data_IF_311686602312
#
_entry.id   IF_311686602312
#
_cell.length_a   1.000
_cell.length_b   1.000
_cell.length_c   1.000
_cell.angle_alpha   90.00
_cell.angle_beta   90.00
_cell.angle_gamma   90.00
#
_symmetry.space_group_name_H-M   'P 1'
#
loop_
_entity.id
_entity.type
_entity.pdbx_description
1 polymer ?
#
# COMPACT_ATOMS: atom_id res chain seq x y z
N UNK A 1 27.42 1.55 31.00
CA UNK A 1 26.32 0.59 30.33
C UNK A 1 26.60 0.85 28.65
N UNK A 2 26.56 -0.81 28.25
CA UNK A 2 27.30 -0.59 26.71
C UNK A 2 25.48 -0.17 25.74
N UNK A 3 25.95 1.49 25.32
CA UNK A 3 25.23 1.82 24.37
C UNK A 3 25.37 1.25 23.31
N UNK A 4 23.98 0.19 23.04
CA UNK A 4 24.20 -0.55 22.05
C UNK A 4 24.01 0.61 20.72
N UNK A 5 24.47 0.50 19.63
CA UNK A 5 24.63 1.73 18.91
C UNK A 5 22.97 1.85 17.66
N UNK A 6 22.47 0.67 17.90
CA UNK A 6 21.02 0.84 17.89
C UNK A 6 19.93 1.52 17.99
N UNK A 7 20.56 2.30 19.25
CA UNK A 7 19.51 3.67 19.65
C UNK A 7 17.66 3.39 20.40
N UNK A 8 17.73 1.69 20.17
CA UNK A 8 16.35 1.44 20.43
C UNK A 8 15.83 1.70 22.06
N UNK A 9 14.91 2.02 22.17
CA UNK A 9 14.23 2.11 23.63
C UNK A 9 13.81 0.92 23.35
N UNK A 10 13.92 0.37 24.66
CA UNK A 10 13.05 -1.42 24.53
C UNK A 10 11.58 -0.56 25.32
N UNK A 11 11.39 0.27 26.26
CA UNK A 11 10.13 0.81 27.18
C UNK A 11 9.76 1.82 26.01
N UNK A 12 8.46 1.22 25.43
CA UNK A 12 7.46 2.21 24.53
C UNK A 12 7.67 3.45 25.06
N UNK A 13 7.35 4.35 24.50
CA UNK A 13 7.01 5.64 25.14
C UNK A 13 5.71 6.30 25.56
N UNK A 14 5.03 5.29 24.97
CA UNK A 14 3.73 5.41 25.87
C UNK A 14 3.05 4.86 26.86
N UNK A 15 4.00 3.91 27.36
CA UNK A 15 3.89 3.17 28.77
C UNK A 15 3.07 4.15 29.48
N UNK A 16 3.29 5.15 29.70
CA UNK A 16 2.93 5.42 31.31
C UNK A 16 1.23 6.45 30.56
N UNK A 17 1.01 5.89 29.38
CA UNK A 17 -0.26 7.08 29.26
C UNK A 17 -1.04 5.70 29.17
N UNK A 18 -1.99 6.40 30.49
CA UNK A 18 -3.50 5.54 31.02
C UNK A 18 -4.60 5.28 30.13
N UNK A 19 -4.81 6.29 28.99
CA UNK A 19 -6.00 6.43 28.22
C UNK A 19 -5.86 6.24 27.10
N UNK A 20 -4.33 6.27 26.99
CA UNK A 20 -3.40 5.66 25.31
C UNK A 20 -3.77 4.32 24.72
N UNK A 21 -4.74 4.18 23.72
CA UNK A 21 -4.61 3.02 23.21
C UNK A 21 -4.01 2.78 22.17
N UNK A 22 -2.58 2.89 21.90
CA UNK A 22 -1.52 2.77 20.68
C UNK A 22 -2.30 2.56 19.40
N UNK A 23 -3.00 1.01 19.64
CA UNK A 23 -3.48 0.40 18.01
C UNK A 23 -4.64 1.17 17.57
N UNK A 24 -5.08 2.06 18.47
CA UNK A 24 -5.91 3.10 17.76
C UNK A 24 -5.66 4.31 16.90
N UNK A 25 -4.42 4.62 17.57
CA UNK A 25 -3.84 5.81 16.66
C UNK A 25 -2.81 5.03 15.48
N UNK A 26 -2.65 3.99 15.26
CA UNK A 26 -2.10 2.91 13.88
C UNK A 26 -2.70 3.12 12.82
N UNK A 27 -2.52 4.01 11.87
CA UNK A 27 -3.45 4.19 10.51
C UNK A 27 -3.51 3.59 9.74
N UNK A 28 -4.18 3.36 8.75
CA UNK A 28 -4.44 2.18 7.73
C UNK A 28 -3.58 3.06 6.25
N UNK A 29 -2.54 2.23 5.77
CA UNK A 29 -1.90 3.09 4.64
C UNK A 29 -2.20 1.98 3.08
N UNK A 30 -3.11 2.57 2.58
CA UNK A 30 -3.79 1.93 1.25
C UNK A 30 -2.43 1.95 -0.03
N UNK A 31 -1.32 2.25 0.16
CA UNK A 31 -0.64 2.25 -1.15
C UNK A 31 0.70 1.19 -0.56
N UNK A 32 0.95 0.75 1.14
CA UNK A 32 2.01 0.07 1.36
C UNK A 32 1.49 -1.07 1.70
N UNK A 33 -0.16 -1.49 2.64
CA UNK A 33 -0.80 -2.51 3.14
C UNK A 33 -1.57 -2.96 1.66
N UNK A 34 -2.17 -2.37 1.28
CA UNK A 34 -3.19 -2.80 0.35
C UNK A 34 -2.53 -2.70 -1.35
N UNK A 35 -1.61 -1.77 -1.55
CA UNK A 35 -1.19 -2.21 -3.14
C UNK A 35 -0.03 -2.85 -3.10
N UNK A 36 0.81 -2.35 -2.14
CA UNK A 36 2.17 -3.26 -2.34
C UNK A 36 2.54 -4.45 -0.92
N UNK A 37 1.42 -4.68 -0.70
CA UNK A 37 1.26 -5.42 0.43
C UNK A 37 0.27 -6.52 0.00
N UNK A 38 -1.13 -6.76 0.39
CA UNK A 38 -2.11 -7.37 -0.51
C UNK A 38 -2.60 -7.72 -1.91
N UNK A 39 -2.47 -6.43 -2.92
CA UNK A 39 -2.35 -6.62 -4.21
C UNK A 39 -1.04 -7.20 -4.22
N UNK A 40 0.20 -7.59 -3.61
CA UNK A 40 1.02 -8.12 -4.07
C UNK A 40 1.18 -9.23 -4.08
N UNK A 41 0.51 -9.78 -3.29
CA UNK A 41 0.35 -11.35 -3.08
C UNK A 41 -0.87 -12.01 -3.49
N UNK A 42 -1.42 -11.66 -4.10
CA UNK A 42 -2.94 -11.83 -5.10
C UNK A 42 -2.05 -12.06 -6.31
N UNK A 43 -1.26 -10.79 -6.67
CA UNK A 43 -0.46 -11.05 -7.93
C UNK A 43 0.71 -12.58 -8.30
N UNK A 44 1.43 -12.67 -6.84
CA UNK A 44 1.95 -14.13 -7.11
C UNK A 44 1.77 -15.09 -6.82
N UNK A 45 0.18 -15.23 -6.27
CA UNK A 45 -0.61 -15.88 -6.49
C UNK A 45 -1.78 -16.70 -7.69
N UNK A 46 -2.02 -15.60 -8.52
CA UNK A 46 -2.68 -15.54 -9.31
C UNK A 46 -1.83 -16.13 -10.40
N UNK A 47 -0.41 -15.91 -10.72
CA UNK A 47 0.94 -16.11 -11.27
C UNK A 47 1.39 -17.54 -11.21
N UNK A 48 1.18 -18.19 -9.66
CA UNK A 48 1.20 -19.45 -9.56
C UNK A 48 0.43 -20.40 -10.17
N UNK A 49 -1.63 -20.00 -10.10
CA UNK A 49 -1.90 -20.26 -11.31
C UNK A 49 -2.39 -20.98 -12.47
N UNK A 50 -1.54 -19.26 -12.95
CA UNK A 50 -2.09 -18.94 -14.34
C UNK A 50 -0.83 -19.40 -14.82
N UNK A 51 0.57 -19.51 -14.34
CA UNK A 51 2.18 -19.03 -14.70
C UNK A 51 2.39 -18.14 -14.38
N UNK A 52 3.43 -17.50 -14.78
CA UNK A 52 4.08 -16.50 -15.08
C UNK A 52 4.06 -15.86 -16.40
N UNK A 53 4.18 -16.78 -17.03
CA UNK A 53 3.93 -16.25 -18.64
C UNK A 53 2.60 -16.38 -19.08
N UNK A 54 1.85 -17.13 -18.49
CA UNK A 54 -0.02 -17.37 -18.76
C UNK A 54 -0.46 -15.67 -18.85
N UNK A 55 -0.08 -15.19 -17.59
CA UNK A 55 -0.19 -14.07 -16.63
C UNK A 55 0.30 -12.80 -18.01
N UNK A 56 1.48 -12.96 -17.83
CA UNK A 56 1.70 -12.08 -19.23
C UNK A 56 1.28 -11.83 -20.60
N UNK A 57 0.66 -13.02 -20.90
CA UNK A 57 0.48 -13.44 -22.79
C UNK A 57 -1.33 -12.64 -22.43
N UNK A 58 -1.73 -12.74 -21.33
CA UNK A 58 -3.49 -12.25 -20.74
C UNK A 58 -2.92 -10.31 -21.07
N UNK A 59 -1.58 -9.73 -20.25
CA UNK A 59 -1.26 -8.81 -20.15
C UNK A 59 -1.14 -8.12 -21.59
N UNK A 60 -0.25 -8.63 -22.29
CA UNK A 60 0.08 -8.13 -23.61
C UNK A 60 -0.93 -8.21 -24.52
N UNK A 61 -1.96 -9.24 -24.12
CA UNK A 61 -3.48 -9.52 -25.28
C UNK A 61 -4.62 -8.43 -25.04
N UNK A 62 -4.43 -7.56 -24.19
CA UNK A 62 -4.85 -6.18 -24.20
C UNK A 62 -5.00 -5.19 -25.22
N UNK A 63 -6.04 -4.67 -25.28
CA UNK A 63 -6.02 -3.33 -26.35
C UNK A 63 -6.02 -2.27 -25.50
N UNK A 64 -5.18 -1.22 -26.52
CA UNK A 64 -4.73 0.12 -25.61
C UNK A 64 -5.95 0.56 -25.12
N UNK A 65 -5.97 1.05 -24.00
CA UNK A 65 -7.54 1.71 -23.54
C UNK A 65 -7.36 2.87 -22.79
N UNK A 66 -7.71 3.86 -22.94
CA UNK A 66 -7.71 5.18 -22.08
C UNK A 66 -7.19 4.74 -20.91
N UNK A 67 -6.31 6.08 -19.84
CA UNK A 67 -6.04 5.98 -18.65
C UNK A 67 -5.70 4.41 -17.49
N UNK A 68 -5.62 3.52 -18.74
CA UNK A 68 -5.06 2.16 -18.46
C UNK A 68 -3.00 2.54 -19.20
N UNK A 69 -2.23 1.62 -18.22
CA UNK A 69 -0.93 1.39 -18.62
C UNK A 69 -0.71 0.62 -19.35
N UNK A 70 -0.13 0.39 -20.36
CA UNK A 70 0.09 -0.55 -21.83
C UNK A 70 1.53 -1.41 -20.96
N UNK A 71 1.62 -2.27 -20.45
CA UNK A 71 2.75 -3.20 -20.52
C UNK A 71 3.37 -3.88 -21.39
N UNK A 72 4.04 -3.30 -21.95
CA UNK A 72 4.42 -4.03 -23.41
C UNK A 72 5.97 -5.08 -23.41
N UNK A 73 6.10 -5.79 -22.37
CA UNK A 73 6.95 -6.72 -22.04
C UNK A 73 6.15 -7.43 -20.94
N UNK A 74 4.71 -7.16 -20.55
CA UNK A 74 4.49 -8.68 -19.51
C UNK A 74 4.69 -7.41 -18.51
N UNK A 75 4.32 -8.10 -16.96
CA UNK A 75 5.04 -7.55 -15.69
C UNK A 75 5.91 -8.75 -14.70
N UNK A 76 5.93 -9.86 -15.75
CA UNK A 76 6.95 -10.62 -14.76
C UNK A 76 8.51 -9.93 -14.18
N UNK A 77 8.90 -9.40 -15.53
CA UNK A 77 10.57 -8.74 -15.55
C UNK A 77 10.78 -7.17 -14.74
N UNK A 78 9.52 -6.94 -14.68
CA UNK A 78 9.38 -5.78 -13.62
C UNK A 78 10.23 -6.11 -12.24
N UNK A 79 11.17 -5.42 -11.92
CA UNK A 79 12.02 -5.04 -10.71
C UNK A 79 11.62 -3.95 -9.97
N UNK A 80 11.31 -3.75 -8.94
CA UNK A 80 11.04 -2.08 -7.90
C UNK A 80 9.71 -1.69 -8.43
N UNK A 81 8.63 -2.48 -8.57
CA UNK A 81 7.40 -2.23 -9.03
C UNK A 81 6.68 -1.01 -8.19
N UNK A 82 6.52 0.51 -8.63
CA UNK A 82 6.02 1.67 -7.88
C UNK A 82 4.69 1.52 -7.77
N UNK A 83 4.37 2.37 -6.60
CA UNK A 83 2.61 2.34 -6.48
C UNK A 83 2.05 2.86 -8.06
N UNK A 84 2.16 3.82 -8.97
CA UNK A 84 1.70 3.91 -10.03
C UNK A 84 1.47 2.78 -10.89
N UNK A 85 2.57 2.37 -11.08
CA UNK A 85 2.46 1.04 -11.64
C UNK A 85 1.51 -0.29 -11.25
N UNK A 86 1.49 -0.27 -9.94
CA UNK A 86 0.64 -1.63 -9.25
C UNK A 86 -0.90 -0.81 -9.39
N UNK A 87 -1.10 0.47 -9.16
CA UNK A 87 -2.15 1.02 -9.66
C UNK A 87 -2.78 0.54 -10.79
N UNK A 88 -2.21 0.97 -11.63
CA UNK A 88 -2.62 0.67 -13.20
C UNK A 88 -2.70 -1.30 -13.25
N UNK A 89 -1.55 -1.85 -12.43
CA UNK A 89 -1.92 -3.32 -12.50
C UNK A 89 -3.50 -3.82 -12.10
N UNK A 90 -3.75 -3.04 -11.17
CA UNK A 90 -5.19 -3.14 -10.72
C UNK A 90 -5.81 -2.91 -11.67
N UNK A 91 -6.36 -2.07 -12.16
CA UNK A 91 -7.30 -1.45 -13.33
C UNK A 91 -7.49 -2.86 -14.40
N UNK A 92 -6.35 -3.46 -14.56
CA UNK A 92 -6.43 -4.65 -15.61
C UNK A 92 -6.51 -6.30 -15.25
N UNK A 93 -6.12 -6.24 -13.56
CA UNK A 93 -6.06 -7.47 -12.82
C UNK A 93 -7.33 -8.65 -13.40
N UNK A 94 -8.55 -7.61 -13.16
CA UNK A 94 -9.58 -8.98 -13.05
C UNK A 94 -9.85 -9.30 -14.81
N UNK A 95 -9.58 -8.44 -15.75
CA UNK A 95 -9.91 -8.58 -17.11
C UNK A 95 -8.55 -9.49 -17.56
N UNK A 96 -7.36 -10.29 -17.24
CA UNK A 96 -6.60 -10.65 -17.24
C UNK A 96 -7.11 -12.43 -16.58
N UNK A 97 -7.96 -12.16 -15.74
CA UNK A 97 -8.23 -13.58 -15.24
C UNK A 97 -9.22 -14.30 -16.09
N UNK A 98 -10.22 -13.37 -16.93
CA UNK A 98 -11.34 -13.91 -17.26
C UNK A 98 -11.57 -15.18 -17.86
N UNK A 99 -12.15 -15.96 -17.84
CA UNK A 99 -12.07 -17.39 -18.38
C UNK A 99 -10.92 -17.84 -18.15
N UNK A 100 -9.47 -18.04 -17.57
CA UNK A 100 -8.39 -18.79 -17.71
C UNK A 100 -8.44 -19.56 -15.95
N UNK A 101 -8.91 -18.62 -14.54
CA UNK A 101 -9.35 -19.25 -13.68
C UNK A 101 -10.18 -19.68 -13.12
N UNK A 102 -10.27 -20.35 -12.23
CA UNK A 102 -11.74 -20.66 -11.27
C UNK A 102 -12.46 -19.84 -10.69
N UNK A 103 -13.70 -19.73 -11.25
CA UNK A 103 -14.80 -18.42 -10.78
C UNK A 103 -14.62 -18.00 -9.07
N UNK A 104 -14.02 -18.77 -8.69
CA UNK A 104 -13.72 -18.70 -6.83
C UNK A 104 -12.82 -17.91 -6.59
N UNK A 105 -11.92 -18.41 -7.64
CA UNK A 105 -10.37 -17.42 -7.56
C UNK A 105 -10.53 -16.05 -7.93
N UNK A 106 -11.26 -15.83 -9.02
CA UNK A 106 -11.80 -14.24 -9.43
C UNK A 106 -11.94 -13.68 -8.50
N UNK A 107 -13.79 -14.20 -7.79
CA UNK A 107 -14.40 -13.63 -6.85
C UNK A 107 -13.34 -12.87 -5.58
N UNK A 108 -12.63 -13.99 -5.16
CA UNK A 108 -11.60 -13.86 -4.31
C UNK A 108 -10.80 -12.37 -4.54
N UNK A 109 -10.28 -12.46 -6.03
CA UNK A 109 -9.45 -11.53 -6.64
C UNK A 109 -10.42 -9.87 -6.25
N UNK A 110 -11.36 -10.01 -6.63
CA UNK A 110 -12.66 -9.24 -7.02
C UNK A 110 -13.02 -8.79 -5.65
N UNK A 111 -13.00 -9.32 -4.80
CA UNK A 111 -13.38 -9.29 -3.21
C UNK A 111 -12.18 -8.01 -2.78
N UNK A 112 -10.88 -8.35 -2.66
CA UNK A 112 -10.18 -7.91 -2.34
C UNK A 112 -9.88 -6.28 -2.99
N UNK A 113 -10.05 -5.92 -4.52
CA UNK A 113 -10.19 -4.86 -5.54
C UNK A 113 -10.86 -3.75 -4.83
N UNK A 114 -12.46 -5.05 -4.82
CA UNK A 114 -13.54 -3.87 -4.38
C UNK A 114 -13.28 -3.18 -2.79
N UNK A 115 -12.67 -4.55 -2.04
CA UNK A 115 -11.80 -3.52 -1.02
C UNK A 115 -11.10 -2.13 -1.08
N UNK A 116 -9.98 -2.54 -1.88
CA UNK A 116 -9.15 -1.21 -1.93
C UNK A 116 -10.04 -0.09 -2.97
N UNK A 117 -10.82 -0.20 -3.44
CA UNK A 117 -11.43 0.78 -4.15
C UNK A 117 -12.29 1.49 -3.22
N UNK A 118 -13.33 0.50 -2.88
CA UNK A 118 -14.05 1.47 -1.65
C UNK A 118 -12.92 2.21 -0.44
N UNK A 119 -11.70 1.38 0.29
CA UNK A 119 -11.35 2.13 1.37
C UNK A 119 -10.59 3.60 0.90
N UNK A 120 -10.70 3.96 -0.31
CA UNK A 120 -10.28 5.23 -0.96
C UNK A 120 -11.34 6.09 -1.44
N UNK A 121 -12.42 5.77 -0.88
CA UNK A 121 -13.67 6.86 -0.99
C UNK A 121 -12.93 8.07 -0.22
N UNK A 122 -13.14 9.38 -0.94
CA UNK A 122 -13.43 10.60 -0.43
C UNK A 122 -14.02 10.73 1.03
N UNK A 123 -15.28 10.11 0.69
CA UNK A 123 -16.34 9.93 2.31
C UNK A 123 -16.64 8.88 2.60
N UNK A 124 -17.15 8.29 3.59
CA UNK A 124 -17.88 7.21 3.50
C UNK A 124 -19.05 7.29 4.89
N UNK A 125 -20.27 6.77 4.18
CA UNK A 125 -21.40 7.07 5.11
C UNK A 125 -21.58 5.07 5.47
N UNK A 126 -22.52 5.13 6.50
CA UNK A 126 -22.52 3.19 7.18
C UNK A 126 -22.91 2.56 5.87
N UNK A 127 -23.37 2.83 4.69
CA UNK A 127 -23.14 1.59 3.50
C UNK A 127 -22.19 1.65 2.83
N UNK A 128 -21.17 2.70 2.56
CA UNK A 128 -20.04 2.26 2.18
C UNK A 128 -19.03 0.91 3.08
N UNK A 129 -19.39 1.31 3.98
CA UNK A 129 -19.16 0.62 5.45
C UNK A 129 -19.11 -0.97 5.27
N UNK A 130 -20.32 -0.88 4.97
CA UNK A 130 -21.35 -2.22 4.88
C UNK A 130 -20.72 -2.46 3.79
N UNK A 131 -20.52 -1.85 2.52
CA UNK A 131 -19.95 -2.12 1.43
C UNK A 131 -18.46 -2.87 1.09
N UNK A 132 -17.61 -2.41 2.39
CA UNK A 132 -16.37 -3.02 2.64
C UNK A 132 -16.28 -4.47 3.73
N UNK A 133 -17.29 -4.13 4.64
CA UNK A 133 -17.39 -5.22 5.26
C UNK A 133 -17.92 -6.58 4.37
N UNK A 134 -18.79 -6.28 3.25
CA UNK A 134 -19.23 -7.38 2.48
C UNK A 134 -18.21 -7.80 1.72
N UNK A 135 -17.18 -7.19 1.17
CA UNK A 135 -16.35 -7.29 -0.03
C UNK A 135 -15.75 -8.27 1.00
N UNK A 136 -14.86 -8.17 2.33
CA UNK A 136 -13.97 -8.71 3.25
C UNK A 136 -14.53 -10.13 3.52
N UNK A 137 -15.75 -9.98 3.96
CA UNK A 137 -16.64 -11.86 3.70
C UNK A 137 -16.48 -12.00 2.30
N UNK A 138 -16.77 -11.52 1.48
CA UNK A 138 -16.72 -12.34 0.06
C UNK A 138 -15.43 -12.59 -0.20
N UNK A 139 -14.49 -11.99 0.13
CA UNK A 139 -13.18 -12.86 0.17
C UNK A 139 -12.95 -13.87 1.21
N UNK A 140 -13.18 -13.90 2.72
CA UNK A 140 -12.92 -15.09 3.03
C UNK A 140 -13.85 -16.39 3.05
N UNK A 141 -15.00 -16.12 1.82
CA UNK A 141 -15.94 -16.87 1.78
C UNK A 141 -15.34 -17.95 0.32
N UNK A 142 -14.18 -17.09 -0.24
CA UNK A 142 -13.45 -17.67 -1.39
C UNK A 142 -11.98 -18.01 -1.31
N UNK A 143 -11.43 -17.37 -0.46
CA UNK A 143 -10.04 -17.41 -0.15
C UNK A 143 -9.70 -18.90 -0.16
N UNK A 144 -10.47 -19.47 0.26
CA UNK A 144 -9.43 -21.42 0.49
C UNK A 144 -9.50 -22.15 -0.80
N UNK A 145 -9.52 -21.32 -1.52
CA UNK A 145 -9.47 -21.82 -3.35
C UNK A 145 -7.86 -21.93 -3.07
N UNK A 146 -6.88 -20.97 -2.74
CA UNK A 146 -5.38 -20.45 -2.60
C UNK A 146 -5.05 -21.68 -1.60
N UNK A 147 -6.09 -22.40 -0.90
CA UNK A 147 -5.07 -23.23 0.20
C UNK A 147 -5.24 -24.93 -0.52
N UNK A 148 -6.64 -25.10 -1.01
CA UNK A 148 -7.04 -26.01 -1.89
C UNK A 148 -5.99 -26.56 -2.98
N UNK A 149 -5.61 -25.55 -3.45
CA UNK A 149 -4.97 -25.50 -4.97
C UNK A 149 -3.62 -25.22 -4.58
N UNK A 150 -3.38 -25.68 -3.16
CA UNK A 150 -1.61 -25.62 -2.85
C UNK A 150 -1.39 -24.31 -2.91
N UNK A 151 -1.17 -23.31 -3.39
CA UNK A 151 -0.68 -21.97 -3.72
C UNK A 151 -0.14 -21.38 -2.19
N UNK A 152 -1.13 -21.49 -1.18
CA UNK A 152 -0.79 -20.95 0.15
C UNK A 152 -1.01 -21.84 1.38
N UNK A 153 0.16 -21.82 2.23
CA UNK A 153 -0.34 -22.53 3.54
C UNK A 153 -1.32 -22.12 4.49
N UNK A 154 -1.40 -20.69 4.79
CA UNK A 154 -2.42 -20.44 5.42
C UNK A 154 -2.11 -18.70 5.14
N UNK A 155 -3.16 -17.81 5.79
CA UNK A 155 -3.67 -16.55 5.61
C UNK A 155 -2.93 -15.59 7.15
N UNK A 156 -1.81 -15.93 7.79
CA UNK A 156 -1.62 -15.55 8.41
C UNK A 156 -0.34 -14.29 8.48
N UNK A 157 -0.47 -13.70 7.36
CA UNK A 157 0.15 -12.21 6.84
C UNK A 157 -0.69 -11.11 6.95
N UNK A 158 0.66 -10.87 8.37
CA UNK A 158 -0.09 -8.72 8.77
C UNK A 158 -1.16 -8.45 7.89
N UNK A 159 -1.02 -8.10 6.78
CA UNK A 159 -1.15 -7.14 5.49
C UNK A 159 -2.59 -7.27 5.39
N UNK A 160 -2.60 -8.91 5.33
CA UNK A 160 -4.12 -9.11 5.48
C UNK A 160 -5.06 -9.12 6.72
N UNK A 161 -4.63 -9.53 7.77
CA UNK A 161 -4.83 -8.98 9.04
C UNK A 161 -5.54 -7.30 9.45
N UNK A 162 -4.58 -6.89 9.12
CA UNK A 162 -4.92 -5.63 8.70
C UNK A 162 -6.28 -4.73 8.30
N UNK A 163 -6.38 -5.83 7.11
CA UNK A 163 -7.98 -5.28 6.13
C UNK A 163 -9.20 -5.45 7.18
N UNK A 164 -8.72 -6.07 8.82
CA UNK A 164 -10.17 -6.43 9.44
C UNK A 164 -10.48 -4.91 10.24
N UNK A 165 -9.22 -3.86 10.37
CA UNK A 165 -9.06 -3.14 10.91
C UNK A 165 -9.47 -1.75 10.25
N UNK A 166 -9.53 -1.82 8.62
CA UNK A 166 -9.50 -0.27 8.27
C UNK A 166 -11.53 0.13 8.29
N UNK A 167 -12.44 -0.35 8.67
CA UNK A 167 -13.52 0.17 8.76
C UNK A 167 -13.66 0.84 10.26
N UNK A 168 -12.97 0.42 11.37
CA UNK A 168 -13.17 1.20 12.35
C UNK A 168 -11.95 2.31 12.52
N UNK A 169 -10.76 2.34 11.64
CA UNK A 169 -9.63 3.11 11.16
C UNK A 169 -10.44 3.96 10.67
N UNK A 170 -11.51 4.01 9.56
CA UNK A 170 -12.40 4.74 8.81
C UNK A 170 -13.35 5.44 9.91
N UNK A 171 -13.97 5.39 10.75
CA UNK A 171 -14.93 5.29 11.90
C UNK A 171 -13.84 6.42 13.03
N UNK A 172 -12.94 6.14 13.20
CA UNK A 172 -12.23 6.71 14.85
C UNK A 172 -11.48 7.94 13.45
N UNK A 173 -10.62 7.98 12.71
CA UNK A 173 -9.18 8.54 12.02
C UNK A 173 -10.09 9.40 10.68
N UNK A 174 -10.95 8.93 9.87
CA UNK A 174 -11.47 9.35 8.90
C UNK A 174 -11.35 8.77 8.08
N UNK A 175 -11.18 9.14 6.31
CA UNK A 175 -10.86 9.02 5.30
C UNK A 175 -9.38 8.59 4.99
N UNK A 176 -9.29 7.49 4.18
CA UNK A 176 -7.87 6.94 4.22
C UNK A 176 -6.86 8.18 3.47
N UNK A 177 -7.15 9.11 2.84
CA UNK A 177 -6.63 10.00 1.81
C UNK A 177 -6.47 10.85 3.19
N UNK A 178 -6.47 11.52 4.77
CA UNK A 178 -5.83 12.33 5.63
C UNK A 178 -5.09 11.57 6.39
N UNK A 179 -4.81 10.51 6.30
CA UNK A 179 -3.07 10.22 6.96
C UNK A 179 -2.19 9.00 5.85
N UNK A 180 -2.91 9.43 4.52
CA UNK A 180 -1.17 8.98 3.85
C UNK A 180 -0.32 9.12 3.75
N UNK A 181 0.61 8.46 4.11
CA UNK A 181 2.57 8.47 4.24
C UNK A 181 2.64 9.22 3.04
N UNK A 182 2.01 9.21 1.62
CA UNK A 182 2.61 9.74 0.30
C UNK A 182 2.88 11.33 0.45
N UNK A 183 2.41 11.86 1.75
CA UNK A 183 2.76 13.28 1.81
C UNK A 183 4.27 13.16 2.65
N UNK A 184 4.64 12.78 3.28
CA UNK A 184 5.36 12.31 4.17
C UNK A 184 6.82 11.92 3.42
N UNK A 185 5.96 10.82 2.89
CA UNK A 185 7.47 10.28 1.40
C UNK A 185 7.91 11.72 0.32
N UNK A 186 6.86 12.51 0.51
CA UNK A 186 7.05 13.99 -0.73
C UNK A 186 8.19 15.31 0.65
N UNK A 187 8.18 15.21 1.61
CA UNK A 187 8.61 15.44 2.57
C UNK A 187 10.18 14.92 2.31
N UNK A 188 10.39 13.43 2.60
CA UNK A 188 11.49 12.85 2.29
C UNK A 188 12.31 13.11 1.25
N UNK A 189 11.78 12.91 -0.06
CA UNK A 189 12.52 13.71 -1.02
C UNK A 189 13.12 15.54 -0.62
N UNK A 190 12.11 16.14 -0.50
CA UNK A 190 12.66 17.63 -0.09
C UNK A 190 13.49 17.79 0.76
N UNK A 191 13.16 17.08 1.81
CA UNK A 191 14.31 17.42 3.29
C UNK A 191 15.54 16.43 2.94
N UNK A 192 15.33 15.24 2.82
CA UNK A 192 16.87 14.53 2.59
C UNK A 192 17.32 14.20 1.09
N UNK A 193 16.66 14.40 0.44
CA UNK A 193 17.41 14.11 -1.22
C UNK A 193 17.63 15.41 -1.97
N UNK A 194 17.10 16.09 -1.84
CA UNK A 194 17.62 17.80 -2.22
C UNK A 194 18.94 18.42 -1.47
N UNK A 195 18.74 18.47 -0.13
CA UNK A 195 19.43 18.46 1.12
C UNK A 195 20.79 17.38 1.01
N UNK A 196 20.24 16.29 0.80
CA UNK A 196 21.94 15.53 0.47
C UNK A 196 22.46 15.90 -1.46
N UNK A 197 21.75 16.30 -1.74
CA UNK A 197 22.35 16.71 -3.30
C UNK A 197 23.15 18.55 -3.36
N UNK A 198 22.53 18.72 -2.38
CA UNK A 198 23.05 20.50 -1.98
C UNK A 198 24.45 20.22 -0.89
N UNK A 199 24.69 18.96 -0.30
CA UNK A 199 25.78 18.94 0.24
C UNK A 199 26.98 18.34 -0.21
N UNK A 200 28.20 18.67 -0.03
CA UNK A 200 29.37 17.74 -0.22
C UNK A 200 29.28 16.48 -0.46
N UNK A 201 28.46 15.79 0.57
CA UNK A 201 28.59 14.20 1.04
C UNK A 201 29.96 14.16 1.71
N UNK A 202 30.60 14.62 2.59
CA UNK A 202 31.18 14.06 3.78
C UNK A 202 31.06 15.18 5.17
N UNK A 203 30.70 14.36 6.06
CA UNK A 203 30.00 14.92 7.18
C UNK A 203 28.55 15.40 6.98
N UNK A 204 27.68 15.09 6.26
CA UNK A 204 26.93 15.88 5.42
C UNK A 204 25.31 15.86 5.90
N UNK A 205 25.22 15.49 7.48
CA UNK A 205 24.30 15.94 8.24
C UNK A 205 23.88 17.11 8.90
N UNK A 206 25.49 17.87 9.09
CA UNK A 206 25.00 19.13 9.29
C UNK A 206 24.69 20.10 8.27
N UNK A 207 25.59 19.69 7.35
CA UNK A 207 25.16 20.27 6.22
C UNK A 207 23.23 20.49 5.62
N UNK A 208 23.02 19.21 5.84
CA UNK A 208 21.52 18.80 5.07
C UNK A 208 20.87 19.59 6.17
N UNK A 209 21.07 19.71 7.41
CA UNK A 209 20.10 20.63 8.63
C UNK A 209 20.62 21.84 8.37
N UNK A 210 21.35 22.21 7.94
CA UNK A 210 21.66 23.71 7.97
C UNK A 210 20.87 24.22 6.37
N UNK A 211 20.81 23.18 5.23
CA UNK A 211 20.11 23.67 4.14
C UNK A 211 18.81 23.70 4.50
N UNK A 212 18.23 22.60 5.28
CA UNK A 212 16.76 22.72 5.23
C UNK A 212 16.32 23.73 6.23
N UNK A 213 17.36 24.31 6.83
CA UNK A 213 16.61 25.71 8.39
C UNK A 213 17.06 27.13 7.40
N UNK A 214 17.73 26.53 6.28
CA UNK A 214 17.78 28.07 5.44
C UNK A 214 16.51 28.07 4.28
N UNK A 215 15.98 27.06 4.16
CA UNK A 215 15.13 27.01 2.84
C UNK A 215 13.78 27.13 3.81
N UNK A 216 13.59 26.51 5.26
CA UNK A 216 12.49 27.24 5.65
C UNK A 216 12.31 28.62 5.93
N UNK A 217 13.44 29.16 6.11
CA UNK A 217 13.77 30.77 6.17
C UNK A 217 13.17 31.78 5.56
N UNK A 218 13.44 30.99 4.05
CA UNK A 218 13.43 31.76 3.20
C UNK A 218 11.26 31.76 2.96
N UNK A 219 10.97 30.33 2.81
CA UNK A 219 9.83 29.98 2.58
C UNK A 219 8.76 31.03 3.85
N UNK A 220 9.35 31.29 4.82
CA UNK A 220 8.55 31.86 6.18
C UNK A 220 8.56 33.50 5.78
N UNK A 221 10.02 33.91 4.30
CA UNK A 221 9.81 35.12 4.22
C UNK A 221 8.89 35.58 3.77
N UNK A 222 8.97 34.36 1.82
CA UNK A 222 8.12 34.83 1.19
C UNK A 222 6.53 34.80 1.61
N UNK A 223 6.19 34.14 2.66
CA UNK A 223 5.04 34.06 3.30
C UNK A 223 4.47 34.87 4.10
N UNK A 224 5.25 35.44 4.25
CA UNK A 224 4.94 36.85 5.46
C UNK A 224 4.88 38.40 4.54
N UNK A 225 5.37 38.32 2.85
CA UNK A 225 5.09 39.44 2.28
C UNK A 225 4.02 38.76 1.17
#
# INVERSE_FOLDING_TARGET
>A
MEDNIAGGNYTPFWTDFPLCDIDNIITPNVLHQLYQGVFKHLISWVQAVMTEEGFDSQVLSLPPAFGVRHFKNGISGLSQVSGPERKSLAKIFLVCLAGRVDPKCIIACCSILDFIHLAQYPSHDGTALGYMTTALQSWHDNQDFFLTSGIQVDFNIPKFHSLLHYTLSIRLCGTTDNYNMEMFKHLHIDFSTEGWQASNKRDHFPQMVTWLSRKEKIESFDFFM
#
